data_IF_274179176463
#
_entry.id   IF_274179176463
#
_cell.length_a   1.000
_cell.length_b   1.000
_cell.length_c   1.000
_cell.angle_alpha   90.00
_cell.angle_beta   90.00
_cell.angle_gamma   90.00
#
_symmetry.space_group_name_H-M   'P 1'
#
loop_
_entity.id
_entity.type
_entity.pdbx_description
1 polymer ?
#
# COMPACT_ATOMS: atom_id res chain seq x y z
N UNK A 1 21.55 -17.98 -36.41
CA UNK A 1 20.99 -18.13 -35.18
C UNK A 1 21.58 -17.91 -34.00
N UNK A 2 22.65 -18.48 -33.73
CA UNK A 2 23.28 -17.90 -32.00
C UNK A 2 23.82 -16.69 -31.73
N UNK A 3 23.83 -15.76 -33.18
CA UNK A 3 23.61 -14.23 -32.95
C UNK A 3 22.53 -13.27 -32.54
N UNK A 4 21.49 -13.64 -33.15
CA UNK A 4 20.03 -13.26 -32.45
C UNK A 4 19.67 -13.11 -31.26
N UNK A 5 20.06 -15.08 -30.62
CA UNK A 5 19.46 -14.79 -28.88
C UNK A 5 19.99 -14.33 -28.05
N UNK A 6 21.70 -13.62 -28.48
CA UNK A 6 22.35 -12.85 -27.26
C UNK A 6 22.05 -11.57 -27.82
N UNK A 7 21.45 -11.00 -28.26
CA UNK A 7 20.66 -9.43 -28.84
C UNK A 7 19.19 -9.89 -28.05
N UNK A 8 18.76 -11.03 -28.13
CA UNK A 8 17.38 -10.96 -27.20
C UNK A 8 17.70 -10.89 -25.78
N UNK A 9 18.59 -11.59 -24.81
CA UNK A 9 18.98 -11.42 -23.72
C UNK A 9 19.94 -10.25 -23.24
N UNK A 10 20.29 -9.85 -24.14
CA UNK A 10 20.98 -8.11 -23.73
C UNK A 10 19.69 -7.73 -23.69
N UNK A 11 19.11 -7.28 -24.23
CA UNK A 11 17.42 -6.33 -24.43
C UNK A 11 16.93 -7.17 -22.94
N UNK A 12 16.81 -7.74 -22.86
CA UNK A 12 16.08 -8.48 -21.54
C UNK A 12 16.96 -8.15 -20.16
N UNK A 13 17.75 -8.40 -20.00
CA UNK A 13 19.03 -7.81 -19.19
C UNK A 13 18.77 -6.05 -19.24
N UNK A 14 18.89 -5.59 -20.08
CA UNK A 14 18.68 -4.15 -19.96
C UNK A 14 17.28 -3.35 -19.38
N UNK A 15 16.23 -4.17 -19.81
CA UNK A 15 15.11 -4.03 -19.52
C UNK A 15 14.81 -4.42 -17.93
N UNK A 16 15.28 -5.09 -17.68
CA UNK A 16 15.26 -5.54 -15.92
C UNK A 16 16.26 -4.27 -15.17
N UNK A 17 17.18 -3.78 -15.68
CA UNK A 17 17.92 -2.87 -15.32
C UNK A 17 17.52 -1.63 -15.16
N UNK A 18 16.43 -0.98 -16.04
CA UNK A 18 15.61 -0.13 -16.38
C UNK A 18 14.72 -0.12 -15.68
N UNK A 19 13.93 -0.75 -14.42
CA UNK A 19 12.71 -0.83 -13.62
C UNK A 19 13.18 -0.29 -12.73
N UNK A 20 14.25 0.38 -11.89
CA UNK A 20 14.75 0.40 -10.74
C UNK A 20 15.19 2.30 -10.66
N UNK A 21 15.27 2.89 -12.36
CA UNK A 21 15.39 4.33 -12.37
C UNK A 21 14.13 5.58 -11.80
N UNK A 22 14.14 5.87 -10.78
CA UNK A 22 13.05 6.97 -10.74
C UNK A 22 12.74 7.45 -9.37
N UNK A 23 13.35 6.86 -8.35
CA UNK A 23 13.37 7.53 -6.77
C UNK A 23 14.18 6.80 -6.28
N UNK A 24 15.24 7.49 -5.25
CA UNK A 24 16.21 7.02 -4.39
C UNK A 24 15.34 5.81 -2.92
N UNK A 25 14.30 5.79 -2.96
CA UNK A 25 13.63 4.87 -2.14
C UNK A 25 14.41 3.69 -1.30
N UNK A 26 14.51 4.42 -0.48
CA UNK A 26 15.36 2.81 0.77
C UNK A 26 14.74 1.92 1.65
N UNK A 27 13.53 2.35 1.53
CA UNK A 27 12.13 1.34 1.54
C UNK A 27 11.73 0.49 0.93
N UNK A 28 11.52 -0.99 1.15
CA UNK A 28 10.75 -1.52 0.91
C UNK A 28 9.53 -2.27 1.22
N UNK A 29 8.52 -1.72 0.62
CA UNK A 29 6.87 -2.48 1.40
C UNK A 29 6.68 -3.17 0.81
N UNK A 30 5.87 -4.08 1.26
CA UNK A 30 5.40 -5.46 1.36
C UNK A 30 4.09 -5.68 2.39
N UNK A 31 3.03 -6.45 1.97
CA UNK A 31 2.17 -6.66 2.83
C UNK A 31 1.53 -7.97 2.42
N UNK A 32 0.63 -8.57 3.64
CA UNK A 32 0.17 -9.10 3.56
C UNK A 32 -1.02 -9.07 4.19
N UNK A 33 -2.07 -8.96 2.90
CA UNK A 33 -3.77 -9.16 3.17
C UNK A 33 -3.96 -10.82 3.09
N UNK A 34 -4.19 -10.83 4.75
CA UNK A 34 -4.87 -12.65 4.53
C UNK A 34 -6.46 -11.81 3.80
N UNK A 35 -6.11 -13.16 2.88
CA UNK A 35 -6.91 -13.00 1.37
C UNK A 35 -8.71 -12.62 1.45
N UNK A 36 -9.11 -13.52 2.58
CA UNK A 36 -10.25 -14.62 2.88
C UNK A 36 -10.31 -14.02 4.53
N UNK A 37 -11.52 -13.59 4.68
CA UNK A 37 -12.35 -13.62 5.45
C UNK A 37 -11.97 -14.49 7.02
N UNK A 38 -11.16 -13.63 7.38
CA UNK A 38 -10.69 -13.63 9.17
C UNK A 38 -11.06 -12.77 9.33
N UNK A 39 -11.77 -12.68 10.88
CA UNK A 39 -12.30 -12.18 11.29
C UNK A 39 -11.80 -10.61 12.10
N UNK A 40 -10.41 -10.75 11.61
CA UNK A 40 -9.64 -9.48 12.16
C UNK A 40 -9.31 -8.52 10.77
N UNK A 41 -9.89 -7.64 10.80
CA UNK A 41 -10.05 -6.12 9.70
C UNK A 41 -8.97 -5.46 9.66
N UNK A 42 -7.54 -6.70 9.94
CA UNK A 42 -6.19 -5.82 9.94
C UNK A 42 -5.44 -5.71 8.50
N UNK A 43 -4.74 -5.18 8.46
CA UNK A 43 -3.73 -5.12 7.21
C UNK A 43 -2.13 -5.04 8.02
N UNK A 44 -1.55 -5.73 7.44
CA UNK A 44 -0.29 -5.53 7.67
C UNK A 44 0.90 -5.33 7.10
N UNK A 45 1.36 -4.02 7.38
CA UNK A 45 2.61 -3.00 6.04
C UNK A 45 3.84 -3.56 6.98
N UNK A 46 4.97 -4.37 6.01
CA UNK A 46 5.96 -4.45 6.15
C UNK A 46 6.95 -3.36 5.15
N UNK A 47 7.79 -2.79 6.59
CA UNK A 47 8.69 -1.86 6.00
C UNK A 47 9.86 -2.45 6.46
N UNK A 48 11.04 -2.23 5.28
CA UNK A 48 12.20 -2.64 5.16
C UNK A 48 13.07 -1.61 5.03
N UNK A 49 14.05 -1.92 5.75
CA UNK A 49 15.26 -0.67 4.89
C UNK A 49 16.16 -1.16 4.49
N UNK A 50 15.79 -0.81 2.97
CA UNK A 50 17.40 -1.60 2.02
C UNK A 50 18.53 -0.62 1.71
N UNK A 51 18.22 0.47 2.35
CA UNK A 51 19.34 1.89 2.43
C UNK A 51 20.46 1.00 3.28
N UNK A 52 21.93 1.80 3.44
CA UNK A 52 22.94 1.60 3.55
C UNK A 52 22.98 2.04 4.77
N UNK A 53 22.22 2.91 5.15
CA UNK A 53 22.33 3.86 6.40
C UNK A 53 21.18 3.50 7.33
N UNK A 54 21.29 3.34 8.90
CA UNK A 54 19.79 3.53 9.69
C UNK A 54 18.74 4.69 9.55
N UNK A 55 17.43 4.66 8.97
CA UNK A 55 16.75 5.51 8.21
C UNK A 55 15.63 5.72 9.79
N UNK A 56 15.03 7.07 9.96
CA UNK A 56 14.07 7.24 10.61
C UNK A 56 12.74 7.01 10.15
N UNK A 57 11.87 6.42 10.81
CA UNK A 57 10.71 6.01 10.75
C UNK A 57 9.85 6.05 11.39
N UNK A 58 8.44 5.91 11.38
CA UNK A 58 7.28 6.62 12.00
C UNK A 58 7.07 5.57 12.86
N UNK A 59 7.23 5.50 14.29
CA UNK A 59 6.92 4.18 15.33
C UNK A 59 5.48 4.09 15.08
N UNK A 60 4.54 4.53 14.28
CA UNK A 60 2.88 4.17 14.36
C UNK A 60 2.97 4.93 12.83
N UNK A 61 1.83 4.32 12.03
CA UNK A 61 1.33 4.93 10.91
C UNK A 61 -0.30 5.17 11.73
N UNK A 62 -0.69 6.26 11.15
CA UNK A 62 -2.56 6.38 11.13
C UNK A 62 -2.86 6.17 10.03
N UNK A 63 -4.20 6.25 10.38
CA UNK A 63 -5.18 6.51 8.88
C UNK A 63 -4.78 7.81 7.69
N UNK A 64 -4.22 8.70 8.36
CA UNK A 64 -3.81 9.85 7.86
C UNK A 64 -2.66 10.08 6.72
N UNK A 65 -1.99 8.51 6.95
CA UNK A 65 -0.71 8.56 6.01
C UNK A 65 -1.26 7.31 5.01
N UNK A 66 -2.75 7.11 4.98
CA UNK A 66 -2.62 6.33 3.48
C UNK A 66 -4.55 6.90 3.04
N UNK A 67 -4.14 6.86 1.59
CA UNK A 67 -5.28 7.06 0.73
C UNK A 67 -5.94 5.85 0.04
N UNK A 68 -7.24 6.06 0.37
CA UNK A 68 -7.87 4.56 -0.31
C UNK A 68 -8.59 5.16 -1.96
N UNK A 69 -8.21 4.30 -2.70
CA UNK A 69 -8.98 4.70 -3.86
C UNK A 69 -9.68 3.64 -4.84
N UNK A 70 -10.55 3.49 -6.06
CA UNK A 70 -11.15 2.40 -6.34
C UNK A 70 -11.72 1.51 -5.75
N UNK A 71 -12.93 2.30 -5.03
CA UNK A 71 -13.67 1.48 -4.10
C UNK A 71 -14.80 0.96 -4.83
N UNK A 72 -15.11 -0.66 -4.73
CA UNK A 72 -15.94 -1.43 -5.74
C UNK A 72 -16.78 -2.35 -4.68
N UNK A 73 -18.04 -2.16 -4.74
CA UNK A 73 -18.67 -3.08 -4.07
C UNK A 73 -19.51 -4.33 -5.25
N UNK A 74 -19.21 -5.54 -4.42
CA UNK A 74 -19.96 -6.89 -5.43
C UNK A 74 -20.79 -6.69 -5.51
N UNK A 75 -21.79 -6.55 -6.87
CA UNK A 75 -23.15 -6.72 -7.40
C UNK A 75 -23.04 -8.42 -7.36
N UNK A 76 -24.29 -8.92 -6.75
CA UNK A 76 -24.71 -10.45 -6.87
C UNK A 76 -25.49 -10.84 -7.43
N UNK A 77 -25.85 -9.91 -8.41
CA UNK A 77 -26.87 -10.20 -9.60
C UNK A 77 -25.63 -10.14 -10.97
N UNK A 78 -25.17 -9.40 -11.14
CA UNK A 78 -24.12 -9.31 -12.03
C UNK A 78 -22.65 -10.24 -11.56
N UNK A 79 -22.69 -10.61 -10.72
CA UNK A 79 -21.11 -11.07 -10.15
C UNK A 79 -20.27 -9.93 -10.80
N UNK A 80 -20.21 -9.18 -10.21
CA UNK A 80 -18.99 -8.26 -10.81
C UNK A 80 -18.61 -7.03 -9.91
N UNK A 81 -17.60 -6.76 -9.08
CA UNK A 81 -17.65 -5.52 -8.54
C UNK A 81 -17.53 -4.20 -9.37
N UNK A 82 -17.89 -3.38 -8.84
CA UNK A 82 -19.08 -2.06 -9.79
C UNK A 82 -18.45 -1.01 -8.28
N UNK A 83 -17.85 0.25 -9.10
CA UNK A 83 -17.33 1.79 -8.37
C UNK A 83 -18.47 2.40 -8.22
N UNK A 84 -18.06 2.62 -6.71
CA UNK A 84 -19.37 3.13 -6.02
C UNK A 84 -19.12 4.47 -6.07
N UNK A 85 -18.30 5.42 -7.00
CA UNK A 85 -18.18 6.67 -7.44
C UNK A 85 -17.18 7.46 -6.30
N UNK A 86 -16.38 6.41 -5.68
CA UNK A 86 -15.61 7.36 -4.79
C UNK A 86 -14.37 8.23 -5.08
N UNK A 87 -14.26 9.03 -5.12
CA UNK A 87 -13.09 9.77 -4.99
C UNK A 87 -12.15 10.26 -4.28
N UNK A 88 -11.10 9.52 -4.58
CA UNK A 88 -9.62 9.86 -3.45
C UNK A 88 -9.79 11.81 -2.79
N UNK A 89 -10.08 11.69 -1.94
CA UNK A 89 -9.96 13.10 -0.92
C UNK A 89 -8.81 13.12 -0.47
N UNK A 90 -7.96 14.42 -0.65
CA UNK A 90 -7.07 15.08 -0.14
C UNK A 90 -7.24 14.81 1.20
N UNK A 91 -6.50 13.82 2.09
CA UNK A 91 -6.56 13.76 3.67
C UNK A 91 -5.61 14.93 4.20
N UNK A 92 -6.07 15.54 4.78
CA UNK A 92 -5.29 16.52 5.29
C UNK A 92 -4.89 15.96 6.29
N UNK A 93 -3.02 16.04 6.21
CA UNK A 93 -2.38 15.80 7.51
C UNK A 93 -2.52 16.49 8.58
N UNK A 94 -3.73 16.31 10.18
CA UNK A 94 -3.51 17.21 10.95
C UNK A 94 -1.87 17.45 11.67
N UNK A 95 -1.75 18.66 11.56
CA UNK A 95 -0.90 19.04 11.94
C UNK A 95 -0.35 18.80 13.61
N UNK A 96 -1.20 18.03 14.39
CA UNK A 96 -0.70 18.09 15.95
C UNK A 96 -0.84 16.29 15.73
N UNK A 97 -0.56 15.42 14.87
CA UNK A 97 -0.24 14.10 14.89
C UNK A 97 1.38 13.83 15.16
N UNK A 98 1.84 13.70 16.55
CA UNK A 98 3.13 13.34 17.27
C UNK A 98 3.74 12.64 16.59
N UNK A 99 4.28 13.15 15.48
CA UNK A 99 5.75 11.99 15.20
C UNK A 99 6.07 11.52 15.65
N UNK A 100 6.37 10.33 16.51
CA UNK A 100 6.94 9.75 17.35
C UNK A 100 7.94 8.83 16.39
N UNK A 101 8.77 8.47 16.37
CA UNK A 101 9.74 8.11 14.89
C UNK A 101 11.13 6.84 16.07
N UNK A 102 11.20 5.85 15.38
CA UNK A 102 12.93 5.45 15.60
C UNK A 102 13.73 5.25 14.59
N UNK A 103 14.60 4.74 14.68
CA UNK A 103 15.82 4.46 14.03
C UNK A 103 15.94 3.08 13.11
N UNK A 104 15.27 2.47 12.14
CA UNK A 104 15.29 1.48 11.58
C UNK A 104 16.48 1.00 10.71
N UNK A 105 17.19 0.49 11.45
CA UNK A 105 19.04 -0.30 10.91
C UNK A 105 18.56 -1.04 9.76
N UNK A 106 20.13 -0.80 8.87
CA UNK A 106 20.12 -1.74 7.07
C UNK A 106 19.62 -2.99 7.34
N UNK A 107 18.88 -3.24 6.32
CA UNK A 107 18.31 -4.52 6.16
C UNK A 107 17.35 -4.97 7.60
N UNK A 108 16.57 -3.88 7.95
CA UNK A 108 15.79 -4.62 9.27
C UNK A 108 14.41 -3.70 8.59
N UNK A 109 13.07 -4.73 8.86
CA UNK A 109 11.75 -4.56 8.65
C UNK A 109 11.10 -4.15 10.06
N UNK A 110 10.41 -3.46 10.20
CA UNK A 110 9.17 -3.53 11.06
C UNK A 110 7.79 -3.56 10.30
N UNK A 111 6.96 -4.05 11.03
CA UNK A 111 5.62 -4.36 10.89
C UNK A 111 5.05 -3.82 11.48
N UNK A 112 3.79 -2.51 10.47
CA UNK A 112 3.05 -2.03 10.82
C UNK A 112 1.40 -2.85 11.18
N UNK A 113 0.93 -2.64 12.15
CA UNK A 113 -0.80 -3.05 12.25
C UNK A 113 -1.52 -2.42 11.73
N UNK A 114 -2.26 -2.27 10.87
CA UNK A 114 -3.19 -0.94 10.29
C UNK A 114 -4.79 -1.55 10.29
N UNK A 115 -5.86 -1.21 10.85
CA UNK A 115 -7.54 -1.98 11.09
C UNK A 115 -7.41 -0.88 9.59
N UNK A 116 -8.50 -2.54 8.40
CA UNK A 116 -9.04 -1.52 7.85
C UNK A 116 -10.30 -0.83 7.93
N UNK A 117 -11.07 -0.87 8.89
CA UNK A 117 -11.88 0.07 9.39
C UNK A 117 -11.62 1.24 9.46
N UNK A 118 -10.47 1.52 10.15
CA UNK A 118 -9.61 2.74 10.39
C UNK A 118 -9.48 3.47 8.61
N UNK A 119 -9.21 2.49 7.73
CA UNK A 119 -8.85 3.00 6.29
C UNK A 119 -10.20 3.47 6.01
N UNK A 120 -10.92 2.72 5.90
CA UNK A 120 -12.64 3.06 5.64
C UNK A 120 -13.09 3.83 5.99
N UNK A 121 -13.00 4.61 6.74
CA UNK A 121 -13.50 5.76 7.94
C UNK A 121 -13.90 7.06 6.45
N UNK A 122 -13.14 7.34 5.89
CA UNK A 122 -13.32 8.58 5.40
C UNK A 122 -14.28 8.45 3.70
N UNK A 123 -14.53 6.52 3.68
CA UNK A 123 -15.60 6.33 2.84
C UNK A 123 -16.67 5.50 3.44
N UNK A 124 -17.11 5.81 4.91
CA UNK A 124 -17.99 5.08 5.66
C UNK A 124 -19.74 5.41 4.81
N UNK A 125 -19.64 6.96 4.62
CA UNK A 125 -20.79 7.20 4.23
C UNK A 125 -21.24 6.86 2.96
N UNK A 126 -20.49 5.97 1.97
CA UNK A 126 -20.64 5.33 0.70
C UNK A 126 -20.76 3.90 1.57
N UNK A 127 -20.24 3.37 2.35
CA UNK A 127 -20.18 1.78 2.40
C UNK A 127 -21.37 1.14 3.41
N UNK A 128 -22.21 0.61 2.85
CA UNK A 128 -23.56 -0.29 3.67
C UNK A 128 -22.85 -1.27 3.54
N UNK A 129 -23.52 -2.23 3.86
CA UNK A 129 -23.52 -4.04 4.24
C UNK A 129 -23.08 -4.70 2.92
N UNK A 130 -22.44 -5.36 2.75
CA UNK A 130 -21.82 -5.89 1.75
C UNK A 130 -20.48 -6.30 1.87
N UNK A 131 -19.91 -6.72 0.49
CA UNK A 131 -18.53 -7.34 -0.04
C UNK A 131 -17.75 -6.04 -1.30
N UNK A 132 -16.69 -5.47 -0.64
CA UNK A 132 -15.88 -4.15 -1.06
C UNK A 132 -14.68 -5.01 -1.33
N UNK A 133 -13.92 -4.11 -2.39
CA UNK A 133 -12.75 -4.56 -2.52
C UNK A 133 -12.06 -2.73 -2.72
N UNK A 134 -10.99 -2.46 -2.69
CA UNK A 134 -10.55 -1.21 -2.79
C UNK A 134 -8.60 -1.38 -2.83
N UNK A 135 -8.01 0.05 -3.29
CA UNK A 135 -6.20 0.03 -3.46
C UNK A 135 -6.42 0.85 -1.87
N UNK A 136 -4.90 0.58 -2.12
CA UNK A 136 -4.51 1.72 -0.77
C UNK A 136 -2.97 2.13 -1.43
N UNK A 137 -3.15 3.67 -1.37
CA UNK A 137 -1.70 4.39 -1.84
C UNK A 137 -1.33 4.91 -0.52
N UNK A 138 0.01 5.05 -0.52
CA UNK A 138 0.93 6.02 1.06
C UNK A 138 2.32 6.03 0.60
N UNK A 139 2.27 7.60 0.71
CA UNK A 139 4.22 8.45 0.62
C UNK A 139 4.29 8.54 1.99
N UNK A 140 5.72 7.83 2.02
CA UNK A 140 6.30 8.07 2.62
C UNK A 140 7.62 8.91 2.34
N UNK A 141 7.49 10.41 2.50
CA UNK A 141 7.91 11.58 2.20
C UNK A 141 9.58 12.12 3.46
N UNK A 142 9.36 11.45 4.30
CA UNK A 142 10.22 11.56 5.34
C UNK A 142 11.47 10.79 5.40
N UNK A 143 11.49 10.08 4.31
CA UNK A 143 13.28 9.02 3.71
C UNK A 143 13.20 8.69 2.58
N UNK A 144 13.31 9.55 1.89
CA UNK A 144 13.30 10.33 0.52
C UNK A 144 12.48 9.57 -0.45
N UNK A 145 10.79 10.39 -0.49
CA UNK A 145 10.47 9.96 -1.34
C UNK A 145 9.69 8.47 -1.55
N UNK A 146 9.43 8.04 -0.58
CA UNK A 146 8.62 6.73 -0.76
C UNK A 146 7.70 6.10 -1.12
N UNK A 147 7.08 5.86 -2.34
CA UNK A 147 5.83 5.46 -2.90
C UNK A 147 5.43 3.79 -2.37
N UNK A 148 4.19 3.59 -2.00
CA UNK A 148 3.75 2.22 -2.31
C UNK A 148 2.48 2.27 -2.49
N UNK A 149 1.45 1.13 -3.35
CA UNK A 149 0.16 1.26 -3.64
C UNK A 149 0.00 -0.27 -3.32
N UNK A 150 -1.28 -0.88 -2.99
CA UNK A 150 -1.43 -2.40 -3.14
C UNK A 150 -2.75 -2.79 -4.25
N UNK A 151 -2.00 -4.02 -4.68
CA UNK A 151 -3.03 -4.94 -5.11
C UNK A 151 -4.86 -4.59 -4.32
N UNK A 152 -5.78 -5.02 -4.62
CA UNK A 152 -7.25 -4.90 -4.30
C UNK A 152 -7.14 -6.25 -2.65
N UNK A 153 -7.23 -4.76 -1.83
CA UNK A 153 -7.79 -5.67 -0.46
C UNK A 153 -8.88 -5.56 -1.04
N UNK A 154 -9.51 -6.98 0.22
CA UNK A 154 -11.20 -7.47 0.41
C UNK A 154 -11.60 -7.09 1.58
N UNK A 155 -12.80 -6.79 1.61
CA UNK A 155 -13.39 -6.20 3.04
C UNK A 155 -14.57 -6.72 3.02
N UNK A 156 -15.19 -7.02 3.92
CA UNK A 156 -16.49 -7.29 4.63
C UNK A 156 -17.04 -6.24 5.55
N UNK A 157 -18.12 -5.35 5.04
CA UNK A 157 -19.30 -4.55 5.98
C UNK A 157 -19.83 -5.50 6.35
N UNK A 158 -20.83 -5.62 7.50
CA UNK A 158 -21.35 -6.28 8.56
C UNK A 158 -22.12 -5.08 9.52
N UNK A 159 -22.90 -4.05 9.33
CA UNK A 159 -23.75 -3.08 10.25
C UNK A 159 -24.39 -4.06 10.88
#
# INVERSE_FOLDING_TARGET
>A
MRKTILFFIFFILNSLYYSQSGNNCNLEFSYTSDSIVSKQNDFLLEVKNTGDHSLKIFKHLSVANFQIFDIQKYNSETKRFEDIGYKMKDIQFLPNMRRDFFALKKNRFHVFKIKVEDLIYHARNRIDNGYYRFRIFFEYIDAGSCSFSTNYLYYRNSL
#
